data_IF_362905076007
#
_entry.id   IF_362905076007
#
_cell.length_a   1.000
_cell.length_b   1.000
_cell.length_c   1.000
_cell.angle_alpha   90.00
_cell.angle_beta   90.00
_cell.angle_gamma   90.00
#
_symmetry.space_group_name_H-M   'P 1'
#
loop_
_entity.id
_entity.type
_entity.pdbx_description
1 polymer ?
#
# COMPACT_ATOMS: atom_id res chain seq x y z
N UNK A 1 21.81 -2.20 15.03
CA UNK A 1 22.21 -1.53 13.91
C UNK A 1 22.54 -0.04 13.89
N UNK A 2 23.59 0.95 13.83
CA UNK A 2 24.10 2.03 14.02
C UNK A 2 24.06 2.93 12.99
N UNK A 3 23.20 3.68 12.34
CA UNK A 3 23.01 4.58 11.44
C UNK A 3 24.40 5.47 11.53
N UNK A 4 24.67 5.99 10.49
CA UNK A 4 25.69 7.06 10.24
C UNK A 4 25.66 8.30 10.58
N UNK A 5 26.16 9.41 11.26
CA UNK A 5 25.80 11.06 11.44
C UNK A 5 25.33 11.10 10.13
N UNK A 6 24.57 11.93 9.84
CA UNK A 6 24.34 12.98 8.12
C UNK A 6 24.96 14.23 8.31
N UNK A 7 25.51 14.16 6.92
CA UNK A 7 26.24 15.16 6.83
C UNK A 7 25.64 16.74 6.36
N UNK A 8 26.08 17.79 6.16
CA UNK A 8 25.17 18.71 6.53
C UNK A 8 26.24 20.21 5.80
N UNK A 9 26.24 21.03 5.23
CA UNK A 9 26.57 22.15 4.50
C UNK A 9 27.68 22.51 6.18
N UNK A 10 29.00 22.71 6.23
CA UNK A 10 29.81 23.40 7.44
C UNK A 10 30.45 21.95 7.59
N UNK A 11 29.85 20.77 7.64
CA UNK A 11 30.49 19.51 7.99
C UNK A 11 32.13 19.53 7.39
N UNK A 12 33.19 18.95 8.23
CA UNK A 12 34.33 18.95 7.60
C UNK A 12 34.88 17.60 6.68
N UNK A 13 35.36 18.02 5.58
CA UNK A 13 36.12 16.74 5.04
C UNK A 13 37.81 17.14 5.00
N UNK A 14 38.37 15.93 5.20
CA UNK A 14 39.69 15.67 4.84
C UNK A 14 40.39 15.60 3.67
N UNK A 15 40.82 16.33 3.23
CA UNK A 15 40.88 15.78 1.33
C UNK A 15 42.77 15.87 1.57
N UNK A 16 43.14 14.51 0.25
CA UNK A 16 44.30 13.98 0.81
C UNK A 16 45.24 14.70 -0.67
N UNK A 17 44.33 15.69 -0.99
CA UNK A 17 45.23 16.39 -2.17
C UNK A 17 46.22 17.92 -1.66
N UNK A 18 47.43 17.55 -2.20
CA UNK A 18 48.74 19.10 -1.09
C UNK A 18 48.13 20.19 -1.21
N UNK A 19 48.06 20.33 0.00
CA UNK A 19 47.48 22.44 -0.10
C UNK A 19 46.06 22.12 0.41
N UNK A 20 45.35 21.16 0.36
CA UNK A 20 43.79 21.29 0.12
C UNK A 20 43.30 20.80 1.75
N UNK A 21 43.99 19.95 2.47
CA UNK A 21 43.56 19.91 3.96
C UNK A 21 42.22 19.81 4.39
N UNK A 22 41.79 19.87 5.46
CA UNK A 22 40.66 20.12 6.46
C UNK A 22 39.90 20.98 5.42
N UNK A 23 38.45 20.91 5.38
CA UNK A 23 37.71 21.90 4.32
C UNK A 23 36.07 21.51 4.75
N UNK A 24 35.69 21.93 4.89
CA UNK A 24 33.52 21.87 4.76
C UNK A 24 32.93 21.29 3.92
N UNK A 25 31.90 20.70 4.09
CA UNK A 25 31.32 20.98 2.95
C UNK A 25 30.65 22.37 2.31
N UNK A 26 30.07 22.89 1.43
CA UNK A 26 29.77 24.02 0.86
C UNK A 26 28.38 23.99 -0.01
N UNK A 27 28.27 23.00 -0.23
CA UNK A 27 26.43 22.80 -1.28
C UNK A 27 26.10 21.92 -0.18
N UNK A 28 24.62 22.36 -0.26
CA UNK A 28 23.79 21.08 0.64
C UNK A 28 22.17 21.15 -0.37
N UNK A 29 21.31 20.28 0.12
CA UNK A 29 20.08 20.66 -0.43
C UNK A 29 19.43 21.72 -0.14
N UNK A 30 18.47 22.11 -1.08
CA UNK A 30 17.74 24.01 -1.03
C UNK A 30 16.48 23.72 0.17
N UNK A 31 15.86 22.58 0.65
CA UNK A 31 14.83 22.59 1.33
C UNK A 31 15.30 21.33 2.28
N UNK A 32 15.77 20.28 2.51
CA UNK A 32 16.17 19.70 3.80
C UNK A 32 17.00 19.87 4.36
N UNK A 33 17.05 20.28 5.55
CA UNK A 33 17.69 20.82 6.55
C UNK A 33 17.91 19.65 7.86
N UNK A 34 19.29 19.50 8.52
CA UNK A 34 19.62 18.65 9.68
C UNK A 34 20.07 19.59 10.51
N UNK A 35 19.52 20.03 11.71
CA UNK A 35 20.17 20.78 12.94
C UNK A 35 20.12 22.07 12.46
N UNK A 36 19.61 22.69 11.48
CA UNK A 36 19.39 24.05 11.52
C UNK A 36 20.55 24.24 10.42
N UNK A 37 21.35 23.38 9.58
CA UNK A 37 22.13 23.22 8.22
C UNK A 37 21.62 22.76 7.01
N UNK A 38 21.42 23.22 5.68
CA UNK A 38 21.27 22.13 4.29
C UNK A 38 22.13 21.14 4.82
N UNK A 39 21.37 19.86 4.51
CA UNK A 39 21.51 18.30 4.53
C UNK A 39 22.26 18.08 3.51
N UNK A 40 23.77 17.41 3.13
CA UNK A 40 24.54 16.96 1.94
C UNK A 40 24.16 15.67 1.12
N UNK A 41 24.25 15.69 0.06
CA UNK A 41 23.68 14.89 -0.82
C UNK A 41 24.89 14.71 -1.99
N UNK A 42 24.77 13.41 -2.28
CA UNK A 42 26.15 13.10 -3.91
C UNK A 42 26.08 14.32 -4.57
N UNK A 43 26.87 14.58 -5.21
CA UNK A 43 27.41 15.54 -5.98
C UNK A 43 27.03 16.87 -5.11
N UNK A 44 27.00 16.91 -4.14
CA UNK A 44 27.10 18.38 -3.10
C UNK A 44 28.82 18.85 -3.06
N UNK A 45 29.34 19.62 -3.32
CA UNK A 45 30.76 19.96 -2.91
C UNK A 45 31.52 20.28 -1.97
N UNK A 46 32.52 19.54 -2.00
CA UNK A 46 33.37 20.76 -0.27
C UNK A 46 33.74 22.11 -0.97
N UNK A 47 34.83 22.91 -0.02
CA UNK A 47 35.57 23.92 -0.45
C UNK A 47 36.74 23.81 -1.35
N UNK A 48 37.44 22.53 -1.02
CA UNK A 48 38.36 21.53 -2.34
C UNK A 48 37.77 21.80 -3.72
N UNK A 49 36.76 22.09 -3.68
CA UNK A 49 35.89 21.70 -5.18
C UNK A 49 35.42 20.41 -5.56
N UNK A 50 36.08 19.26 -4.50
CA UNK A 50 35.81 17.73 -4.52
C UNK A 50 34.03 17.49 -4.90
N UNK A 51 33.33 17.30 -5.17
CA UNK A 51 32.19 16.78 -5.33
C UNK A 51 32.14 15.33 -4.73
N UNK A 52 31.07 14.97 -4.09
CA UNK A 52 30.90 13.87 -2.86
C UNK A 52 30.25 12.68 -3.88
N UNK A 53 30.71 11.70 -4.29
CA UNK A 53 30.45 11.02 -5.36
C UNK A 53 30.11 9.16 -4.30
N UNK A 54 31.15 8.99 -3.52
CA UNK A 54 31.05 7.63 -3.09
C UNK A 54 30.92 7.49 -1.69
N UNK A 55 30.48 5.98 -1.23
CA UNK A 55 30.42 5.69 0.25
C UNK A 55 28.88 6.74 0.92
N UNK A 56 27.98 7.58 -0.12
CA UNK A 56 26.66 7.91 0.00
C UNK A 56 25.91 6.75 0.99
N UNK A 57 24.48 6.98 1.25
CA UNK A 57 23.43 6.44 1.74
C UNK A 57 23.13 5.13 0.48
N UNK A 58 22.98 4.02 0.61
CA UNK A 58 22.33 3.02 -0.88
C UNK A 58 20.50 3.21 -0.41
N UNK A 59 20.00 3.84 0.44
CA UNK A 59 18.93 3.66 0.97
C UNK A 59 18.05 4.95 0.90
N UNK A 60 18.48 5.69 1.55
CA UNK A 60 18.21 7.46 2.12
C UNK A 60 18.16 8.38 0.80
N UNK A 61 17.11 8.70 -0.03
CA UNK A 61 17.55 10.05 -0.76
C UNK A 61 16.98 10.75 -0.58
N UNK A 62 17.83 12.45 -0.81
CA UNK A 62 17.37 13.34 -0.34
C UNK A 62 16.90 14.09 -1.40
N UNK A 63 16.13 14.89 -1.62
CA UNK A 63 15.61 15.64 -3.30
C UNK A 63 16.19 14.29 -4.35
N UNK A 64 15.74 12.75 -4.09
CA UNK A 64 15.94 12.27 -5.42
C UNK A 64 17.60 11.87 -5.35
N UNK A 65 18.59 12.36 -4.40
CA UNK A 65 20.13 11.91 -4.52
C UNK A 65 20.60 11.15 -3.37
N UNK A 66 21.25 10.16 -3.02
CA UNK A 66 21.72 9.64 -1.96
C UNK A 66 22.22 10.54 -0.67
N UNK A 67 22.23 10.38 0.02
CA UNK A 67 22.30 11.03 1.29
C UNK A 67 24.15 11.13 1.48
N UNK A 68 24.80 11.94 1.82
CA UNK A 68 26.15 12.53 2.42
C UNK A 68 26.08 11.71 3.76
N UNK A 69 27.10 10.92 4.36
CA UNK A 69 27.09 10.66 5.92
C UNK A 69 28.42 10.95 6.30
N UNK A 70 29.31 10.68 7.91
CA UNK A 70 30.19 10.48 8.25
C UNK A 70 30.93 9.06 7.18
N UNK A 71 32.27 9.48 6.64
CA UNK A 71 32.80 8.17 6.46
C UNK A 71 32.44 8.59 4.39
N UNK A 72 31.51 9.05 3.92
CA UNK A 72 31.45 9.32 2.31
C UNK A 72 32.43 9.94 2.02
N UNK A 73 32.69 9.79 0.90
CA UNK A 73 33.79 9.84 0.09
C UNK A 73 33.42 11.51 -1.50
N UNK A 74 34.36 12.35 -1.07
CA UNK A 74 34.58 12.92 -2.71
C UNK A 74 35.51 12.58 -3.43
N UNK A 75 35.55 13.43 -4.53
CA UNK A 75 36.45 12.75 -6.11
C UNK A 75 37.71 12.91 -5.84
N UNK A 76 38.47 13.92 -4.90
CA UNK A 76 39.46 14.41 -4.54
C UNK A 76 40.27 12.47 -3.53
N UNK A 77 38.84 12.00 -3.23
CA UNK A 77 39.56 11.19 -2.31
C UNK A 77 39.38 11.63 -0.77
N UNK A 78 38.58 12.80 -0.11
CA UNK A 78 38.03 13.43 0.88
C UNK A 78 37.01 12.96 1.34
N UNK A 79 37.49 12.33 2.51
CA UNK A 79 36.60 11.86 3.66
C UNK A 79 35.62 12.86 4.16
N UNK A 80 34.41 12.88 4.31
CA UNK A 80 33.61 13.63 5.47
C UNK A 80 34.08 12.83 6.83
N UNK A 81 34.74 13.62 7.64
CA UNK A 81 34.84 13.30 9.35
C UNK A 81 34.14 14.05 10.36
N UNK A 82 32.86 14.95 9.93
CA UNK A 82 31.98 14.95 10.68
C UNK A 82 30.61 14.92 10.49
N UNK A 83 29.35 15.25 11.28
CA UNK A 83 27.95 15.33 10.44
C UNK A 83 27.08 15.65 11.80
N UNK A 84 25.84 15.47 11.59
CA UNK A 84 24.91 15.60 13.07
C UNK A 84 24.76 14.95 14.38
N UNK A 85 24.85 15.68 15.08
CA UNK A 85 24.84 14.90 16.37
C UNK A 85 23.67 14.05 16.59
N UNK A 86 22.47 14.27 16.01
CA UNK A 86 20.77 14.16 16.71
C UNK A 86 20.49 13.02 14.88
N UNK A 87 20.54 13.05 13.82
CA UNK A 87 20.33 12.88 12.81
C UNK A 87 21.17 12.12 12.18
N UNK A 88 21.04 10.33 12.43
CA UNK A 88 21.25 9.30 12.08
C UNK A 88 21.15 8.27 10.46
N UNK A 89 22.11 8.14 9.81
CA UNK A 89 20.92 7.49 8.53
C UNK A 89 21.49 5.77 8.13
N UNK A 90 20.63 5.47 8.12
CA UNK A 90 20.98 3.47 8.21
C UNK A 90 20.49 3.39 7.07
N UNK A 91 21.81 2.29 6.42
CA UNK A 91 21.11 1.58 5.08
C UNK A 91 21.08 0.14 4.89
N UNK A 92 20.66 0.17 6.13
CA UNK A 92 19.77 -1.46 6.79
C UNK A 92 18.28 -1.29 6.92
N UNK A 93 17.42 -2.23 6.07
CA UNK A 93 15.94 -2.56 6.61
C UNK A 93 15.48 -3.83 6.38
N UNK A 94 14.83 -4.14 7.89
CA UNK A 94 14.37 -5.42 7.36
C UNK A 94 12.88 -5.28 7.28
N UNK A 95 12.52 -5.82 5.98
CA UNK A 95 10.99 -5.64 5.77
C UNK A 95 10.40 -6.58 6.36
N UNK A 96 9.24 -5.76 6.76
CA UNK A 96 8.52 -6.78 7.49
C UNK A 96 7.54 -8.26 6.65
N UNK A 97 7.50 -9.66 7.36
CA UNK A 97 6.87 -10.37 6.52
C UNK A 97 5.41 -10.36 5.98
N UNK A 98 5.63 -10.18 4.39
CA UNK A 98 4.49 -9.92 4.17
C UNK A 98 3.58 -11.51 4.06
N UNK A 99 2.06 -11.79 4.28
CA UNK A 99 1.64 -12.49 4.11
C UNK A 99 1.28 -12.61 2.24
N UNK A 100 1.21 -13.65 1.87
CA UNK A 100 0.01 -13.40 0.28
C UNK A 100 -0.96 -13.14 0.35
N UNK A 101 -1.93 -12.21 -0.66
CA UNK A 101 -2.92 -12.02 -0.47
C UNK A 101 -4.23 -13.70 -0.81
N UNK A 102 -4.72 -13.77 0.30
CA UNK A 102 -5.02 -15.06 -0.64
C UNK A 102 -6.73 -14.43 -1.57
N UNK A 103 -6.17 -15.59 -2.86
CA UNK A 103 -7.18 -15.57 -3.61
C UNK A 103 -8.77 -15.16 -3.29
N UNK A 104 -9.79 -14.40 -3.61
CA UNK A 104 -10.95 -14.45 -3.05
C UNK A 104 -11.48 -15.86 -3.62
N UNK A 105 -12.03 -16.59 -2.96
CA UNK A 105 -13.10 -18.05 -3.57
C UNK A 105 -13.99 -17.47 -4.00
N UNK A 106 -14.49 -17.09 -5.28
CA UNK A 106 -15.91 -16.73 -5.53
C UNK A 106 -16.99 -17.75 -5.50
N UNK A 107 -16.81 -18.90 -5.39
CA UNK A 107 -17.26 -20.24 -5.10
C UNK A 107 -17.85 -19.85 -3.57
N UNK A 108 -17.31 -18.97 -2.78
CA UNK A 108 -18.09 -18.74 -1.30
C UNK A 108 -18.54 -17.42 -1.30
N UNK A 109 -18.94 -16.67 -2.35
CA UNK A 109 -19.81 -15.63 -2.26
C UNK A 109 -21.19 -15.87 -1.24
N UNK A 110 -21.67 -15.37 -0.46
CA UNK A 110 -22.83 -15.23 0.20
C UNK A 110 -23.89 -14.68 -1.22
N UNK A 111 -24.77 -15.27 -1.83
CA UNK A 111 -25.34 -14.57 -3.21
C UNK A 111 -27.06 -15.09 -2.61
N UNK A 112 -27.57 -13.61 -2.94
CA UNK A 112 -29.03 -13.69 -2.38
C UNK A 112 -30.09 -13.46 -3.71
N UNK A 113 -30.98 -13.83 -3.37
CA UNK A 113 -32.27 -13.92 -4.68
C UNK A 113 -33.67 -13.71 -3.74
N UNK A 114 -34.75 -13.82 -4.75
CA UNK A 114 -36.00 -14.08 -4.27
C UNK A 114 -36.64 -13.82 -6.24
N UNK A 115 -38.36 -14.07 -6.02
CA UNK A 115 -38.80 -14.00 -7.16
C UNK A 115 -40.13 -12.88 -6.79
N UNK A 116 -40.36 -12.33 -7.58
CA UNK A 116 -41.85 -11.30 -8.07
C UNK A 116 -42.74 -12.65 -9.01
N UNK A 117 -43.33 -12.67 -8.24
CA UNK A 117 -44.95 -13.52 -8.89
C UNK A 117 -46.01 -12.13 -9.89
N UNK A 118 -45.90 -12.28 -11.16
CA UNK A 118 -46.60 -11.21 -11.90
C UNK A 118 -47.38 -12.12 -12.35
N UNK A 119 -48.48 -11.58 -12.71
CA UNK A 119 -50.03 -11.57 -13.17
C UNK A 119 -49.63 -11.46 -14.97
N UNK A 120 -49.89 -12.47 -15.82
CA UNK A 120 -49.59 -12.63 -17.31
C UNK A 120 -50.26 -11.71 -18.03
N UNK A 121 -51.57 -11.45 -17.40
CA UNK A 121 -52.75 -11.01 -18.41
C UNK A 121 -53.17 -9.36 -18.01
N UNK A 122 -52.62 -9.30 -16.60
CA UNK A 122 -52.67 -7.88 -16.03
C UNK A 122 -51.52 -7.00 -15.88
N UNK A 123 -50.49 -8.10 -15.47
CA UNK A 123 -49.04 -7.43 -15.46
C UNK A 123 -49.11 -6.79 -13.48
N UNK A 124 -50.05 -7.33 -13.05
CA UNK A 124 -49.93 -7.14 -11.50
C UNK A 124 -48.94 -8.16 -10.42
N UNK A 125 -48.67 -7.38 -9.62
CA UNK A 125 -48.23 -8.10 -8.69
C UNK A 125 -48.97 -9.47 -7.95
N UNK A 126 -48.77 -10.46 -7.84
CA UNK A 126 -49.63 -11.89 -7.34
C UNK A 126 -49.36 -12.09 -5.88
N UNK A 127 -50.21 -11.56 -4.92
CA UNK A 127 -50.05 -11.44 -3.69
C UNK A 127 -51.07 -12.38 -2.79
N UNK A 128 -50.65 -13.21 -1.67
CA UNK A 128 -51.01 -14.56 -1.24
C UNK A 128 -50.74 -15.78 -1.70
N UNK A 129 -49.90 -15.84 -2.86
CA UNK A 129 -49.84 -17.04 -4.13
C UNK A 129 -48.49 -18.22 -2.72
N UNK A 130 -49.13 -19.26 -2.51
CA UNK A 130 -48.16 -20.54 -2.13
C UNK A 130 -47.62 -20.89 -3.18
N UNK A 131 -45.86 -20.62 -3.29
CA UNK A 131 -45.29 -21.47 -4.02
C UNK A 131 -44.00 -22.24 -3.11
N UNK A 132 -43.42 -22.74 -4.02
CA UNK A 132 -41.95 -23.81 -3.85
C UNK A 132 -40.77 -22.97 -4.51
N UNK A 133 -40.13 -22.52 -3.61
CA UNK A 133 -38.51 -22.38 -4.28
C UNK A 133 -37.80 -22.94 -4.00
N UNK A 134 -36.79 -23.72 -4.94
CA UNK A 134 -35.69 -24.52 -4.46
C UNK A 134 -34.81 -24.21 -5.61
N UNK A 135 -33.28 -25.13 -5.10
CA UNK A 135 -32.38 -24.34 -5.60
C UNK A 135 -31.39 -25.86 -6.48
N UNK A 136 -30.58 -25.00 -7.16
CA UNK A 136 -29.86 -26.28 -8.21
C UNK A 136 -29.03 -26.87 -7.53
N UNK A 137 -28.90 -26.14 -5.88
CA UNK A 137 -28.14 -26.99 -4.63
C UNK A 137 -28.69 -28.04 -4.10
N UNK A 138 -30.28 -28.49 -4.42
CA UNK A 138 -30.91 -29.07 -3.39
C UNK A 138 -31.50 -28.34 -2.27
N UNK A 139 -31.44 -27.10 -2.00
CA UNK A 139 -32.08 -26.52 -0.91
C UNK A 139 -33.78 -26.07 -1.45
N UNK A 140 -35.03 -26.32 -0.91
CA UNK A 140 -36.58 -25.75 -1.48
C UNK A 140 -36.83 -25.54 0.13
N UNK A 141 -38.12 -24.24 -0.02
CA UNK A 141 -38.77 -24.08 1.25
C UNK A 141 -40.47 -23.59 0.47
N UNK A 142 -41.35 -23.55 1.09
CA UNK A 142 -42.73 -22.85 0.83
C UNK A 142 -42.21 -21.92 0.69
N UNK A 143 -43.02 -20.98 0.37
CA UNK A 143 -43.44 -19.28 0.76
C UNK A 143 -45.16 -19.19 0.19
N UNK A 144 -45.23 -18.05 0.93
CA UNK A 144 -46.56 -17.08 0.55
C UNK A 144 -46.22 -15.65 0.28
N UNK A 145 -46.37 -15.97 -1.24
CA UNK A 145 -45.88 -14.02 -2.00
C UNK A 145 -46.48 -12.72 -1.01
N UNK A 146 -45.76 -11.84 -0.63
CA UNK A 146 -46.15 -10.65 -0.29
C UNK A 146 -47.44 -9.67 -0.87
N UNK A 147 -47.37 -8.38 -0.21
CA UNK A 147 -48.13 -7.58 -1.33
C UNK A 147 -47.95 -7.04 -2.64
N UNK A 148 -46.64 -6.84 -3.05
CA UNK A 148 -46.03 -6.73 -3.82
C UNK A 148 -45.17 -8.38 -5.21
N UNK A 149 -46.05 -9.39 -4.38
CA UNK A 149 -46.06 -10.61 -5.34
C UNK A 149 -44.39 -11.24 -5.30
N UNK A 150 -43.43 -10.68 -3.61
CA UNK A 150 -42.18 -11.24 -3.36
C UNK A 150 -42.31 -12.10 -2.84
N UNK A 151 -41.36 -13.12 -3.45
CA UNK A 151 -40.68 -13.96 -1.98
C UNK A 151 -39.79 -13.61 -1.30
N UNK A 152 -39.69 -14.23 0.11
CA UNK A 152 -38.71 -14.47 0.86
C UNK A 152 -37.28 -13.83 0.04
N UNK A 153 -36.49 -13.42 0.89
CA UNK A 153 -35.25 -13.76 0.56
C UNK A 153 -34.66 -14.48 0.68
N UNK A 154 -33.62 -14.87 -0.09
CA UNK A 154 -32.94 -16.62 -0.57
C UNK A 154 -31.42 -16.35 -0.25
N UNK A 155 -31.08 -16.41 1.02
CA UNK A 155 -29.55 -16.43 0.85
C UNK A 155 -28.71 -17.80 0.80
N UNK A 156 -28.32 -17.94 -0.09
CA UNK A 156 -27.09 -19.25 -0.48
C UNK A 156 -25.35 -18.88 -0.13
N UNK A 157 -24.88 -19.74 0.24
CA UNK A 157 -23.49 -19.48 0.49
C UNK A 157 -22.54 -19.60 -0.70
N UNK A 158 -23.07 -20.25 -1.72
CA UNK A 158 -22.15 -20.00 -3.21
C UNK A 158 -23.98 -19.72 -4.41
N UNK A 159 -22.97 -19.34 -5.17
CA UNK A 159 -23.69 -19.15 -6.53
C UNK A 159 -24.35 -20.07 -7.09
N UNK A 160 -26.14 -20.48 -6.92
CA UNK A 160 -26.83 -21.55 -7.29
C UNK A 160 -28.06 -21.05 -8.33
N UNK A 161 -28.71 -21.48 -9.09
CA UNK A 161 -29.98 -21.16 -9.88
C UNK A 161 -31.09 -21.59 -9.19
N UNK A 162 -31.92 -20.75 -8.83
CA UNK A 162 -33.18 -20.54 -8.16
C UNK A 162 -34.24 -20.80 -9.20
N UNK A 163 -35.63 -21.39 -8.64
CA UNK A 163 -36.61 -22.28 -9.22
C UNK A 163 -37.52 -21.97 -8.22
N UNK A 164 -38.86 -21.45 -8.82
CA UNK A 164 -39.89 -21.43 -8.29
C UNK A 164 -40.90 -22.42 -9.14
N UNK A 165 -41.84 -23.06 -8.29
CA UNK A 165 -43.17 -24.02 -8.80
C UNK A 165 -44.28 -23.18 -8.47
N UNK A 166 -45.77 -22.81 -8.89
CA UNK A 166 -46.89 -22.64 -8.21
C UNK A 166 -47.13 -23.96 -7.53
N UNK A 167 -47.67 -23.72 -6.26
CA UNK A 167 -48.38 -25.01 -5.61
C UNK A 167 -50.12 -25.23 -5.90
N UNK A 168 -50.60 -26.05 -6.73
CA UNK A 168 -51.89 -26.22 -6.90
C UNK A 168 -52.56 -26.13 -5.53
N UNK A 169 -53.84 -25.78 -5.47
CA UNK A 169 -54.45 -25.82 -4.72
C UNK A 169 -54.97 -27.01 -4.17
N UNK A 170 -54.71 -28.20 -4.15
CA UNK A 170 -54.86 -29.57 -4.16
C UNK A 170 -54.25 -30.73 -3.32
N UNK A 171 -52.80 -31.09 -2.89
CA UNK A 171 -52.11 -32.04 -2.90
C UNK A 171 -51.90 -31.33 -1.18
N UNK A 172 -52.41 -31.61 -0.11
CA UNK A 172 -52.39 -31.70 1.22
C UNK A 172 -52.38 -33.71 1.38
#
# INVERSE_FOLDING_TARGET
MSGKPAARVTDPTTCPVPGHGSNPIVQGSPDVVFDGLPAARQGDTSACGSPMISAVSSTVLINGLPAVTLGSIGAHGNVVIGGSGTVLIGDVFTPAPRAPALPLNRNSVPCSGRFQLIDHETGKPVAGRRVRVWSSGGWNAFDTTDADGMTSWIERPTAETLYIDLVQRGDA
#
